data_IF_369668654560
#
_entry.id   IF_369668654560
#
_cell.length_a   1.000
_cell.length_b   1.000
_cell.length_c   1.000
_cell.angle_alpha   90.00
_cell.angle_beta   90.00
_cell.angle_gamma   90.00
#
_symmetry.space_group_name_H-M   'P 1'
#
loop_
_entity.id
_entity.type
_entity.pdbx_description
1 polymer ?
#
# COMPACT_ATOMS: atom_id res chain seq x y z
N UNK A 1 48.59 -23.05 -4.59
CA UNK A 1 47.90 -23.38 -3.12
C UNK A 1 48.38 -21.76 -2.49
N UNK A 2 49.60 -21.54 -2.17
CA UNK A 2 49.61 -20.47 -1.33
C UNK A 2 49.71 -18.71 -1.71
N UNK A 3 49.52 -18.62 -2.92
CA UNK A 3 48.81 -17.41 -3.93
C UNK A 3 47.76 -16.75 -3.11
N UNK A 4 46.79 -18.11 -2.74
CA UNK A 4 45.08 -17.28 -2.53
C UNK A 4 45.07 -17.30 -0.87
N UNK A 5 45.93 -17.91 -0.41
CA UNK A 5 45.86 -17.57 0.97
C UNK A 5 46.40 -16.53 1.01
N UNK A 6 47.89 -15.84 0.72
CA UNK A 6 47.82 -14.68 0.59
C UNK A 6 46.92 -13.66 0.13
N UNK A 7 46.68 -14.42 -0.93
CA UNK A 7 45.45 -13.08 -1.20
C UNK A 7 44.32 -12.77 0.03
N UNK A 8 43.75 -13.91 0.38
CA UNK A 8 42.80 -13.67 0.98
C UNK A 8 43.33 -13.07 2.68
N UNK A 9 44.26 -12.84 2.93
CA UNK A 9 45.23 -12.55 4.40
C UNK A 9 44.96 -11.13 3.76
N UNK A 10 45.62 -10.67 2.81
CA UNK A 10 45.84 -9.07 2.63
C UNK A 10 44.48 -8.15 1.75
N UNK A 11 43.31 -9.02 1.59
CA UNK A 11 42.28 -8.64 1.51
C UNK A 11 41.95 -7.79 2.96
N UNK A 12 42.22 -9.02 4.21
CA UNK A 12 41.53 -8.72 5.14
C UNK A 12 42.65 -7.42 6.27
N UNK A 13 43.62 -7.43 5.65
CA UNK A 13 44.53 -6.83 6.13
C UNK A 13 44.03 -5.09 5.73
N UNK A 14 43.79 -5.12 4.43
CA UNK A 14 43.17 -3.90 3.43
C UNK A 14 41.85 -3.45 3.60
N UNK A 15 41.03 -4.14 4.40
CA UNK A 15 39.48 -4.19 4.81
C UNK A 15 39.79 -4.70 5.71
N UNK A 16 39.91 -3.65 7.46
CA UNK A 16 39.77 -3.99 8.31
C UNK A 16 38.13 -3.99 9.28
N UNK A 17 37.79 -3.09 8.58
CA UNK A 17 36.25 -2.77 9.31
C UNK A 17 35.06 -3.42 8.38
N UNK A 18 35.41 -4.52 7.39
CA UNK A 18 34.20 -5.17 6.92
C UNK A 18 34.26 -6.52 7.10
N UNK A 19 33.28 -7.41 6.99
CA UNK A 19 33.35 -8.49 7.36
C UNK A 19 33.51 -9.55 5.84
N UNK A 20 34.09 -10.71 6.57
CA UNK A 20 34.52 -11.65 5.19
C UNK A 20 33.34 -11.49 3.99
N UNK A 21 32.16 -11.58 4.53
CA UNK A 21 30.65 -11.88 3.38
C UNK A 21 30.50 -10.48 2.21
N UNK A 22 31.11 -9.52 3.13
CA UNK A 22 31.80 -8.08 2.15
C UNK A 22 33.54 -8.45 1.70
N UNK A 23 33.85 -8.44 2.03
CA UNK A 23 35.10 -8.99 1.66
C UNK A 23 35.14 -9.65 0.38
N UNK A 24 34.02 -11.50 0.32
CA UNK A 24 34.14 -11.98 -0.75
C UNK A 24 33.69 -11.55 -1.62
N UNK A 25 32.92 -10.08 -1.90
CA UNK A 25 32.28 -9.01 -3.07
C UNK A 25 33.34 -8.16 -3.62
N UNK A 26 34.40 -8.47 -3.10
CA UNK A 26 35.46 -7.40 -3.85
C UNK A 26 36.50 -8.38 -4.59
N UNK A 27 36.38 -10.16 -4.30
CA UNK A 27 37.21 -11.25 -4.80
C UNK A 27 35.98 -12.40 -5.06
N UNK A 28 35.11 -12.13 -5.50
CA UNK A 28 34.61 -13.50 -5.39
C UNK A 28 34.63 -14.78 -6.25
N UNK A 29 36.03 -14.80 -7.46
CA UNK A 29 36.94 -15.47 -8.05
C UNK A 29 37.55 -16.43 -7.00
N UNK A 30 38.55 -15.36 -6.12
CA UNK A 30 39.08 -15.80 -5.14
C UNK A 30 38.52 -17.06 -3.75
N UNK A 31 37.30 -15.88 -3.35
CA UNK A 31 36.12 -16.88 -2.16
C UNK A 31 35.74 -17.88 -3.32
N UNK A 32 35.64 -17.93 -4.10
CA UNK A 32 34.85 -19.39 -4.65
C UNK A 32 35.96 -20.27 -4.79
N UNK A 33 36.99 -20.08 -5.05
CA UNK A 33 38.15 -21.41 -5.15
C UNK A 33 38.27 -21.60 -3.98
N UNK A 34 38.77 -20.69 -3.00
CA UNK A 34 38.70 -21.06 -1.79
C UNK A 34 37.70 -21.81 -0.90
N UNK A 35 36.55 -21.29 -1.40
CA UNK A 35 35.56 -22.21 -0.38
C UNK A 35 35.18 -23.90 -1.42
N UNK A 36 35.88 -23.75 -2.68
CA UNK A 36 35.74 -25.02 -3.52
C UNK A 36 36.67 -26.09 -3.21
N UNK A 37 38.07 -25.47 -2.81
CA UNK A 37 39.54 -26.52 -2.37
C UNK A 37 39.78 -26.55 -1.21
N UNK A 38 39.19 -25.66 -0.14
CA UNK A 38 40.03 -25.46 0.96
C UNK A 38 38.84 -24.60 1.81
N UNK A 39 38.19 -25.57 2.03
CA UNK A 39 36.23 -24.86 3.02
C UNK A 39 37.38 -24.34 4.53
N UNK A 40 37.47 -25.63 4.72
CA UNK A 40 37.87 -25.88 6.48
C UNK A 40 39.15 -24.49 6.62
N UNK A 41 40.27 -23.52 5.80
CA UNK A 41 41.26 -22.97 6.04
C UNK A 41 39.99 -21.69 5.74
N UNK A 42 39.42 -21.73 4.89
CA UNK A 42 38.65 -20.37 4.66
C UNK A 42 37.19 -20.71 6.08
N UNK A 43 36.76 -21.51 6.75
CA UNK A 43 36.06 -20.98 7.92
C UNK A 43 36.40 -20.58 9.27
N UNK A 44 37.98 -21.09 9.48
CA UNK A 44 39.08 -20.91 10.26
C UNK A 44 39.49 -19.59 10.04
N UNK A 45 39.72 -19.01 8.94
CA UNK A 45 40.20 -17.46 8.72
C UNK A 45 38.91 -16.71 8.44
N UNK A 46 37.79 -17.10 8.95
CA UNK A 46 36.31 -16.13 8.61
C UNK A 46 36.06 -15.33 9.43
N UNK A 47 36.32 -13.95 8.66
CA UNK A 47 35.57 -12.51 9.75
C UNK A 47 34.18 -12.29 10.05
N UNK A 48 33.75 -12.74 10.94
CA UNK A 48 32.73 -12.12 11.35
C UNK A 48 32.44 -10.86 12.34
N UNK A 49 32.73 -9.97 11.32
CA UNK A 49 32.08 -8.75 12.14
C UNK A 49 30.94 -8.38 13.11
N UNK A 50 30.39 -8.55 14.08
CA UNK A 50 28.73 -8.49 15.19
C UNK A 50 28.54 -6.77 14.29
N UNK A 51 27.86 -6.93 12.86
CA UNK A 51 26.98 -5.18 12.76
C UNK A 51 26.15 -5.65 13.83
N UNK A 52 25.92 -4.30 14.66
CA UNK A 52 24.85 -3.88 15.16
C UNK A 52 23.69 -3.90 14.30
N UNK A 53 22.77 -4.41 14.16
CA UNK A 53 21.37 -3.98 13.63
C UNK A 53 20.62 -2.52 14.44
N UNK A 54 21.17 -1.97 14.05
CA UNK A 54 20.15 -0.69 14.68
C UNK A 54 18.24 -1.36 14.68
N UNK A 55 18.42 -1.43 16.31
CA UNK A 55 16.72 -1.86 16.47
C UNK A 55 15.91 -0.37 15.92
N UNK A 56 15.41 -0.91 15.57
CA UNK A 56 13.62 0.23 14.93
C UNK A 56 13.13 0.47 16.05
N UNK A 57 12.81 1.30 16.65
CA UNK A 57 12.00 1.69 17.99
C UNK A 57 10.88 2.13 17.14
N UNK A 58 10.11 1.12 17.32
CA UNK A 58 8.27 0.75 16.79
C UNK A 58 7.13 1.82 17.26
N UNK A 59 7.58 2.08 18.75
CA UNK A 59 6.50 2.93 19.36
C UNK A 59 6.73 4.63 18.40
N UNK A 60 8.27 4.74 18.81
CA UNK A 60 8.50 6.28 17.91
C UNK A 60 7.97 6.17 16.59
N UNK A 61 8.09 5.30 15.64
CA UNK A 61 8.01 4.56 14.13
C UNK A 61 6.64 5.01 13.94
N UNK A 62 5.46 4.75 14.97
CA UNK A 62 4.32 4.07 14.86
C UNK A 62 3.52 5.40 15.40
N UNK A 63 4.54 6.77 16.20
CA UNK A 63 3.48 7.45 16.25
C UNK A 63 3.89 8.73 15.35
N UNK A 64 5.18 8.86 14.74
CA UNK A 64 5.75 9.31 13.16
C UNK A 64 4.52 9.06 12.36
N UNK A 65 4.53 7.62 11.83
CA UNK A 65 3.63 7.13 10.93
C UNK A 65 1.98 7.85 11.31
N UNK A 66 1.36 7.93 12.27
CA UNK A 66 0.47 7.88 12.35
C UNK A 66 0.18 9.48 11.68
N UNK A 67 0.89 10.04 11.73
CA UNK A 67 0.77 11.49 11.78
C UNK A 67 0.58 11.92 10.01
N UNK A 68 1.27 11.04 9.36
CA UNK A 68 1.37 10.59 7.98
C UNK A 68 -0.02 10.01 7.52
N UNK A 69 -0.38 9.12 8.25
CA UNK A 69 -1.51 7.89 7.56
C UNK A 69 -2.60 9.17 7.69
N UNK A 70 -2.79 10.12 8.73
CA UNK A 70 -4.09 10.95 8.94
C UNK A 70 -3.88 12.15 7.87
N UNK A 71 -2.57 12.70 7.32
CA UNK A 71 -2.70 13.55 6.19
C UNK A 71 -3.07 12.78 5.13
N UNK A 72 -2.84 11.90 4.67
CA UNK A 72 -2.60 11.08 3.55
C UNK A 72 -4.29 10.59 3.15
N UNK A 73 -4.87 9.92 4.58
CA UNK A 73 -6.42 9.42 4.60
C UNK A 73 -7.32 10.74 4.68
N UNK A 74 -6.85 12.13 4.83
CA UNK A 74 -7.28 13.34 4.87
C UNK A 74 -7.93 13.91 3.01
N UNK A 75 -6.62 13.54 2.46
CA UNK A 75 -5.94 13.71 1.10
C UNK A 75 -7.11 12.89 0.31
N UNK A 76 -7.38 11.86 0.78
CA UNK A 76 -7.72 10.80 0.12
C UNK A 76 -9.48 10.83 0.12
N UNK A 77 -9.98 11.51 0.96
CA UNK A 77 -11.33 11.85 1.10
C UNK A 77 -11.43 13.24 0.59
N UNK A 78 -10.29 13.54 -0.08
CA UNK A 78 -10.41 15.31 -0.90
C UNK A 78 -10.36 14.84 -2.47
N UNK A 79 -11.23 15.45 -2.94
CA UNK A 79 -11.47 14.85 -4.33
C UNK A 79 -11.96 13.50 -4.79
N UNK A 80 -11.68 12.83 -6.05
CA UNK A 80 -12.15 11.67 -6.32
C UNK A 80 -11.97 10.70 -5.44
N UNK A 81 -13.15 9.85 -4.91
CA UNK A 81 -13.35 8.53 -4.19
C UNK A 81 -12.09 7.23 -4.64
N UNK A 82 -10.82 7.49 -3.28
CA UNK A 82 -10.43 6.43 -3.44
C UNK A 82 -10.69 5.58 -2.39
N UNK A 83 -10.58 3.87 -2.32
CA UNK A 83 -10.49 3.28 -1.23
C UNK A 83 -9.69 3.68 -0.30
N UNK A 84 -9.90 3.45 1.09
CA UNK A 84 -8.99 3.57 2.11
C UNK A 84 -8.37 1.92 2.48
N UNK A 85 -7.65 1.94 2.04
CA UNK A 85 -6.95 0.45 2.12
C UNK A 85 -5.55 0.65 2.96
N UNK A 86 -5.01 -0.95 3.58
CA UNK A 86 -3.36 -0.46 4.06
C UNK A 86 -2.74 -0.50 3.38
N UNK A 87 -2.93 -1.02 1.68
CA UNK A 87 -2.46 -1.10 -0.06
C UNK A 87 -2.07 0.19 -0.08
N UNK A 88 -3.66 1.00 -0.17
CA UNK A 88 -3.93 1.89 -1.07
C UNK A 88 -2.70 3.42 0.15
N UNK A 89 -3.00 3.05 1.14
CA UNK A 89 -1.78 3.92 1.83
C UNK A 89 -0.44 4.13 1.63
N UNK A 90 -0.17 2.52 2.61
CA UNK A 90 0.79 2.10 1.28
C UNK A 90 1.75 2.57 0.38
N UNK A 91 1.09 2.63 -0.47
CA UNK A 91 1.38 3.02 -1.91
C UNK A 91 1.49 4.61 -2.11
N UNK A 92 0.37 5.24 -1.75
CA UNK A 92 1.02 6.39 -1.54
C UNK A 92 1.92 7.15 -0.50
N UNK A 93 2.41 6.40 0.67
CA UNK A 93 3.60 6.79 1.41
C UNK A 93 4.83 6.09 0.70
N UNK A 94 4.75 5.48 -0.25
CA UNK A 94 6.15 4.63 -0.94
C UNK A 94 6.50 3.47 0.08
N UNK A 95 5.51 3.28 1.11
CA UNK A 95 6.44 2.04 2.04
C UNK A 95 5.25 1.10 2.05
N UNK A 96 4.70 0.63 0.92
CA UNK A 96 3.71 -0.39 0.51
C UNK A 96 4.39 -2.29 1.53
N UNK A 97 5.70 -2.28 0.79
CA UNK A 97 6.43 -3.70 0.48
C UNK A 97 6.62 -4.38 2.41
N UNK A 98 6.47 -3.11 3.10
CA UNK A 98 6.70 -3.24 4.97
C UNK A 98 5.58 -3.08 5.73
N UNK A 99 4.86 -1.97 5.57
CA UNK A 99 3.66 -1.31 5.86
C UNK A 99 2.61 -2.76 6.59
N UNK A 100 2.23 -3.56 5.50
CA UNK A 100 1.33 -4.78 6.02
C UNK A 100 2.22 -5.61 6.71
N UNK A 101 3.26 -5.53 6.22
CA UNK A 101 3.95 -6.75 6.98
C UNK A 101 4.37 -6.68 8.78
N UNK A 102 4.09 -5.26 8.99
CA UNK A 102 4.62 -4.86 9.94
C UNK A 102 3.33 -4.28 10.78
N UNK A 103 2.00 -4.33 10.55
CA UNK A 103 0.52 -4.10 11.04
C UNK A 103 0.70 -4.46 12.77
N UNK A 104 1.16 -5.53 13.02
CA UNK A 104 1.02 -5.87 14.57
C UNK A 104 2.14 -5.59 15.49
N UNK A 105 3.07 -4.34 15.26
CA UNK A 105 4.08 -3.66 15.65
C UNK A 105 3.70 -2.12 15.14
N UNK A 106 2.53 -1.82 14.67
CA UNK A 106 1.93 -0.21 14.92
C UNK A 106 0.40 -0.30 15.22
N UNK A 107 0.44 -0.48 16.68
CA UNK A 107 -1.28 -0.24 16.99
C UNK A 107 -1.67 0.77 16.90
N UNK A 108 -1.14 1.72 17.10
CA UNK A 108 -1.53 3.35 16.93
C UNK A 108 -1.99 3.43 15.61
N UNK A 109 -1.64 3.23 14.57
CA UNK A 109 -1.80 3.76 13.35
C UNK A 109 -2.74 2.33 12.83
N UNK A 110 -2.78 0.85 13.25
CA UNK A 110 -3.20 0.14 12.73
C UNK A 110 -4.88 0.42 13.46
N UNK A 111 -5.51 1.13 14.76
CA UNK A 111 -6.35 1.34 15.00
C UNK A 111 -7.32 2.59 14.70
N UNK A 112 -6.06 3.40 13.89
CA UNK A 112 -6.90 4.58 13.25
C UNK A 112 -6.89 4.21 11.86
N UNK A 113 -6.35 3.18 11.29
CA UNK A 113 -6.73 2.65 9.69
C UNK A 113 -7.80 1.84 9.76
N UNK A 114 -8.28 0.74 10.60
CA UNK A 114 -9.02 0.36 10.91
C UNK A 114 -11.03 1.05 11.19
N UNK A 115 -10.34 2.10 12.09
CA UNK A 115 -11.60 3.24 11.90
C UNK A 115 -12.22 3.90 10.75
N UNK A 116 -11.12 3.69 9.70
CA UNK A 116 -11.31 4.75 8.68
C UNK A 116 -11.95 3.94 7.57
N UNK A 117 -11.57 2.21 7.51
CA UNK A 117 -11.98 1.53 6.60
C UNK A 117 -13.57 1.74 6.51
N UNK A 118 -13.82 2.04 5.66
CA UNK A 118 -15.33 2.03 5.19
C UNK A 118 -15.73 0.76 4.53
N UNK A 119 -17.46 0.06 4.72
CA UNK A 119 -17.95 -0.71 4.25
C UNK A 119 -17.80 -0.85 2.42
N UNK A 120 -18.06 -1.83 1.99
CA UNK A 120 -18.55 -1.45 0.35
C UNK A 120 -19.92 -0.70 0.03
N UNK A 121 -20.60 -0.71 1.21
CA UNK A 121 -21.57 -0.04 0.66
C UNK A 121 -21.74 1.92 0.73
N UNK A 122 -20.81 2.12 1.87
CA UNK A 122 -20.02 3.35 2.76
C UNK A 122 -19.08 4.03 1.26
N UNK A 123 -18.81 3.34 0.81
CA UNK A 123 -17.45 3.45 -0.11
C UNK A 123 -18.71 3.60 -1.61
N UNK A 124 -19.18 3.31 -2.07
CA UNK A 124 -20.05 3.41 -3.10
C UNK A 124 -20.79 4.60 -3.11
N UNK A 125 -21.48 4.91 -1.47
CA UNK A 125 -22.34 5.83 -1.24
C UNK A 125 -21.70 7.58 -1.40
N UNK A 126 -20.24 7.14 -1.04
CA UNK A 126 -19.42 7.85 -1.08
C UNK A 126 -19.06 8.43 -2.56
N UNK A 127 -19.29 7.54 -3.43
CA UNK A 127 -18.66 7.31 -5.34
C UNK A 127 -19.48 8.15 -5.73
N UNK A 128 -20.88 7.31 -5.21
CA UNK A 128 -22.28 7.91 -5.86
C UNK A 128 -22.35 9.88 -5.22
N UNK A 129 -21.65 9.97 -4.25
CA UNK A 129 -22.18 11.70 -3.60
C UNK A 129 -21.36 12.53 -4.65
N UNK A 130 -19.67 12.10 -4.53
CA UNK A 130 -18.92 12.74 -5.35
C UNK A 130 -19.23 13.04 -7.20
N UNK A 131 -20.08 11.84 -7.69
CA UNK A 131 -20.26 11.57 -8.88
C UNK A 131 -21.30 12.96 -9.08
N UNK A 132 -22.63 12.81 -8.51
CA UNK A 132 -23.31 13.75 -8.23
C UNK A 132 -22.73 15.26 -8.63
N UNK A 133 -22.14 15.86 -7.10
CA UNK A 133 -21.21 16.90 -7.21
C UNK A 133 -20.48 17.35 -8.67
N UNK A 134 -20.03 16.25 -9.03
CA UNK A 134 -18.95 16.37 -10.52
C UNK A 134 -19.69 16.51 -11.37
N UNK A 135 -21.37 15.85 -11.99
CA UNK A 135 -22.18 16.09 -13.13
C UNK A 135 -22.80 17.42 -13.01
N UNK A 136 -23.25 17.85 -11.68
CA UNK A 136 -23.38 19.44 -11.53
C UNK A 136 -22.31 20.46 -11.71
N UNK A 137 -21.12 20.04 -11.71
CA UNK A 137 -19.89 21.36 -11.92
C UNK A 137 -19.52 20.74 -13.02
N UNK A 138 -19.99 20.08 -13.79
CA UNK A 138 -19.75 19.44 -15.46
C UNK A 138 -21.11 20.30 -16.37
N UNK A 139 -22.24 20.78 -15.57
CA UNK A 139 -23.40 20.95 -15.86
C UNK A 139 -24.13 19.61 -16.58
N UNK A 140 -23.64 18.46 -16.69
CA UNK A 140 -24.11 17.31 -17.41
C UNK A 140 -25.39 16.48 -16.84
N UNK A 141 -26.42 16.24 -17.20
CA UNK A 141 -27.78 15.82 -17.32
C UNK A 141 -27.09 14.87 -16.13
N UNK A 142 -28.42 14.69 -15.36
CA UNK A 142 -28.34 13.72 -13.99
C UNK A 142 -29.32 12.34 -14.34
N UNK A 143 -28.80 11.49 -15.45
CA UNK A 143 -28.88 10.33 -15.58
C UNK A 143 -28.00 9.36 -15.16
N UNK A 144 -29.04 8.32 -14.59
CA UNK A 144 -28.29 6.72 -14.23
C UNK A 144 -26.93 6.01 -15.05
N UNK A 145 -26.75 6.81 -16.44
CA UNK A 145 -25.74 6.28 -17.02
C UNK A 145 -24.40 7.41 -16.57
N UNK A 146 -24.84 8.57 -16.91
CA UNK A 146 -24.11 9.60 -16.42
C UNK A 146 -23.29 9.41 -15.10
N UNK A 147 -23.79 8.86 -13.84
CA UNK A 147 -24.18 8.24 -12.87
C UNK A 147 -23.34 7.52 -12.64
N UNK A 148 -23.44 6.22 -13.13
CA UNK A 148 -22.72 4.99 -13.14
C UNK A 148 -21.37 5.14 -13.44
N UNK A 149 -21.22 5.93 -14.71
CA UNK A 149 -19.91 6.46 -15.49
C UNK A 149 -18.82 7.37 -14.39
N UNK A 150 -19.61 7.88 -14.20
CA UNK A 150 -18.61 9.11 -13.14
C UNK A 150 -18.41 8.16 -12.24
N UNK A 151 -19.30 7.98 -11.18
CA UNK A 151 -19.08 7.24 -10.27
C UNK A 151 -18.22 6.43 -10.33
N UNK A 152 -18.45 5.35 -11.53
CA UNK A 152 -18.07 3.74 -11.54
C UNK A 152 -18.35 2.85 -10.92
N UNK A 153 -19.43 3.14 -10.45
CA UNK A 153 -20.23 2.22 -9.53
C UNK A 153 -21.65 1.73 -10.67
N UNK A 154 -21.30 -0.54 -10.92
CA UNK A 154 -22.26 -0.61 -12.20
C UNK A 154 -23.69 -0.41 -11.45
N UNK A 155 -25.16 -0.74 -12.04
CA UNK A 155 -25.90 -0.04 -11.48
C UNK A 155 -26.79 -1.17 -10.52
N UNK A 156 -26.20 -2.09 -10.51
CA UNK A 156 -26.74 -3.29 -9.78
C UNK A 156 -26.70 -3.28 -8.37
N UNK A 157 -25.18 -2.35 -8.09
CA UNK A 157 -25.22 -1.58 -6.50
C UNK A 157 -25.72 -0.82 -6.13
N UNK A 158 -25.87 0.04 -7.09
CA UNK A 158 -26.34 1.33 -6.77
C UNK A 158 -27.92 0.74 -6.62
N UNK A 159 -28.73 0.00 -6.72
CA UNK A 159 -30.30 -1.05 -6.34
C UNK A 159 -30.39 -0.83 -4.42
N UNK A 160 -28.97 -1.37 -4.44
CA UNK A 160 -29.38 -1.98 -3.23
C UNK A 160 -28.24 -0.16 -2.03
N UNK A 161 -28.54 0.77 -2.26
CA UNK A 161 -28.20 1.52 -2.04
C UNK A 161 -29.08 3.24 -2.63
N UNK A 162 -30.52 2.82 -3.33
CA UNK A 162 -30.82 3.74 -4.08
C UNK A 162 -32.23 4.76 -2.83
N UNK A 163 -31.97 4.48 -1.24
CA UNK A 163 -33.10 5.16 -0.78
C UNK A 163 -31.46 6.16 -0.19
N UNK A 164 -30.47 6.17 -0.24
CA UNK A 164 -29.34 6.82 -0.26
C UNK A 164 -29.64 7.94 -1.39
N UNK A 165 -29.47 7.09 -2.36
CA UNK A 165 -29.29 8.30 -3.78
C UNK A 165 -30.32 9.40 -3.77
N UNK A 166 -31.66 8.74 -3.37
CA UNK A 166 -33.08 9.90 -3.78
C UNK A 166 -32.70 10.56 -2.49
N UNK A 167 -32.27 10.27 -1.67
CA UNK A 167 -32.36 11.42 0.02
C UNK A 167 -31.00 12.33 -0.39
N UNK A 168 -30.31 11.56 -1.57
CA UNK A 168 -29.58 13.26 -1.50
C UNK A 168 -29.90 13.80 -2.62
N UNK A 169 -30.43 13.27 -3.83
CA UNK A 169 -30.90 13.88 -5.24
C UNK A 169 -32.64 14.86 -4.70
N UNK A 170 -32.52 14.87 -3.33
CA UNK A 170 -33.92 15.28 -3.15
C UNK A 170 -33.52 16.32 -2.39
N UNK A 171 -32.22 16.40 -1.55
CA UNK A 171 -31.94 17.44 -0.98
C UNK A 171 -31.16 18.62 -1.59
N UNK A 172 -30.64 18.16 -2.94
CA UNK A 172 -30.15 19.33 -4.48
C UNK A 172 -31.54 19.94 -5.09
N UNK A 173 -32.42 19.12 -4.92
CA UNK A 173 -33.46 19.33 -6.32
C UNK A 173 -33.85 18.76 -7.12
N UNK A 174 -32.57 17.98 -7.14
CA UNK A 174 -32.92 17.02 -8.22
C UNK A 174 -34.22 15.96 -8.43
N UNK A 175 -35.05 16.17 -9.35
CA UNK A 175 -36.35 14.92 -9.26
C UNK A 175 -35.77 13.64 -9.67
N UNK A 176 -36.17 12.72 -9.23
CA UNK A 176 -35.03 11.59 -9.20
C UNK A 176 -36.04 10.36 -10.07
N UNK A 177 -36.74 11.01 -11.26
CA UNK A 177 -37.89 10.21 -12.27
C UNK A 177 -36.78 8.81 -13.17
N UNK A 178 -35.49 9.07 -13.34
CA UNK A 178 -34.37 8.01 -13.53
C UNK A 178 -34.00 7.13 -12.84
N UNK A 179 -34.54 7.35 -11.42
CA UNK A 179 -34.10 6.13 -10.81
C UNK A 179 -34.90 5.24 -10.88
N UNK A 180 -36.23 5.16 -11.40
CA UNK A 180 -37.27 3.70 -11.95
C UNK A 180 -36.42 2.85 -12.71
N UNK A 181 -35.36 3.55 -13.53
CA UNK A 181 -34.96 2.94 -14.37
C UNK A 181 -33.30 1.52 -13.06
N UNK A 182 -33.24 2.18 -12.00
CA UNK A 182 -32.47 1.67 -11.10
C UNK A 182 -33.19 0.33 -10.38
N UNK A 183 -34.79 0.59 -10.43
CA UNK A 183 -34.91 -0.60 -9.73
C UNK A 183 -35.92 -1.45 -10.78
N UNK A 184 -35.91 -0.82 -12.11
CA UNK A 184 -36.58 -1.14 -13.58
C UNK A 184 -35.04 -2.54 -14.39
N UNK A 185 -33.78 -1.98 -13.49
CA UNK A 185 -32.80 -3.11 -14.04
C UNK A 185 -33.19 -4.70 -13.43
N UNK A 186 -33.53 -5.22 -14.36
CA UNK A 186 -33.99 -6.60 -13.84
C UNK A 186 -32.32 -7.57 -13.94
N UNK A 187 -32.65 -8.11 -12.97
CA UNK A 187 -31.32 -8.99 -12.96
C UNK A 187 -30.67 -9.63 -14.21
N UNK A 188 -29.89 -9.30 -14.86
CA UNK A 188 -29.19 -9.54 -15.96
C UNK A 188 -28.45 -10.75 -15.28
N UNK A 189 -28.41 -11.97 -14.81
CA UNK A 189 -28.69 -13.27 -14.24
C UNK A 189 -27.91 -13.79 -16.07
N UNK A 190 -26.21 -13.76 -15.95
CA UNK A 190 -25.06 -14.49 -16.54
C UNK A 190 -24.62 -12.93 -17.37
N UNK A 191 -23.42 -12.44 -16.85
CA UNK A 191 -22.27 -13.22 -16.83
C UNK A 191 -20.94 -12.06 -16.06
#
# INVERSE_FOLDING_TARGET
MMICYKKWLKLHVQYADISSNQIRRKNDGLYTWLKRYDSEWLKQNYRRIKTKVNSVDWAKRDAELLSQVKEVVREMKEGKPERITWTTIGSKLGISGWLSKKREKLPLTKAYIESTIESMEEFHIRKIKWAIDELEKQGKPMTLWNLAETAGVKPRYMKFISKDIKGFLNGKGYGYNFLQEILNVKGDINE
#
